data_IF_650463197192
#
_entry.id   IF_650463197192
#
_cell.length_a   1.000
_cell.length_b   1.000
_cell.length_c   1.000
_cell.angle_alpha   90.00
_cell.angle_beta   90.00
_cell.angle_gamma   90.00
#
_symmetry.space_group_name_H-M   'P 1'
#
loop_
_entity.id
_entity.type
_entity.pdbx_description
1 polymer ?
#
# COMPACT_ATOMS: atom_id res chain seq x y z
N UNK A 1 33.85 1.29 15.83
CA UNK A 1 32.69 1.42 15.17
C UNK A 1 31.95 0.20 14.72
N UNK A 2 30.69 0.85 15.63
CA UNK A 2 29.82 -0.41 15.41
C UNK A 2 28.14 -0.07 14.99
N UNK A 3 27.64 -1.20 14.25
CA UNK A 3 26.57 -1.34 13.41
C UNK A 3 25.44 -1.18 14.26
N UNK A 4 24.37 -0.12 13.95
CA UNK A 4 23.00 -0.70 14.59
C UNK A 4 22.29 -1.68 14.99
N UNK A 5 21.47 -1.96 15.73
CA UNK A 5 20.93 -3.28 16.27
C UNK A 5 20.00 -3.43 14.66
N UNK A 6 19.78 -4.54 13.77
CA UNK A 6 18.85 -5.02 12.91
C UNK A 6 17.90 -5.50 13.73
N UNK A 7 16.91 -4.98 14.46
CA UNK A 7 15.78 -5.71 14.97
C UNK A 7 14.56 -5.66 14.20
N UNK A 8 14.99 -6.46 13.47
CA UNK A 8 13.39 -7.14 12.23
C UNK A 8 11.59 -6.37 13.49
N UNK A 9 11.60 -5.51 13.90
CA UNK A 9 10.46 -5.31 14.19
C UNK A 9 9.35 -5.42 12.87
N UNK A 10 8.60 -7.01 13.06
CA UNK A 10 7.61 -6.81 12.01
C UNK A 10 6.62 -5.33 12.63
N UNK A 11 7.11 -4.47 11.09
CA UNK A 11 6.90 -3.20 10.98
C UNK A 11 5.37 -2.74 11.40
N UNK A 12 4.82 -2.10 12.10
CA UNK A 12 3.57 -1.55 12.35
C UNK A 12 3.87 -0.30 10.78
N UNK A 13 3.01 -0.93 9.92
CA UNK A 13 2.96 0.10 9.04
C UNK A 13 2.27 1.64 9.06
N UNK A 14 3.30 2.91 8.96
CA UNK A 14 3.07 3.84 9.02
C UNK A 14 1.79 4.46 8.71
N UNK A 15 0.36 3.40 7.90
CA UNK A 15 -0.57 3.90 7.33
C UNK A 15 -1.62 3.17 7.85
N UNK A 16 -1.92 4.09 8.52
CA UNK A 16 -3.21 3.90 9.57
C UNK A 16 -4.85 3.09 8.55
N UNK A 17 -4.56 3.04 7.30
CA UNK A 17 -5.43 2.91 6.69
C UNK A 17 -5.61 1.43 6.37
N UNK A 18 -4.37 0.71 5.82
CA UNK A 18 -4.11 -0.65 5.45
C UNK A 18 -3.81 -1.61 6.81
N UNK A 19 -4.63 -2.65 6.94
CA UNK A 19 -4.64 -3.16 7.76
C UNK A 19 -4.70 -5.24 7.14
N UNK A 20 -3.94 -5.72 7.21
CA UNK A 20 -3.70 -7.30 6.95
C UNK A 20 -4.85 -8.07 6.35
N UNK A 21 -5.83 -7.57 6.84
CA UNK A 21 -7.43 -8.32 6.13
C UNK A 21 -7.66 -7.28 4.67
N UNK A 22 -7.48 -5.95 4.81
CA UNK A 22 -7.52 -5.02 3.56
C UNK A 22 -6.47 -5.12 2.47
N UNK A 23 -4.56 -6.13 2.62
CA UNK A 23 -4.11 -6.55 2.46
C UNK A 23 -4.87 -7.72 1.30
N UNK A 24 -5.54 -8.90 2.28
CA UNK A 24 -5.45 -10.01 1.51
C UNK A 24 -6.90 -9.25 0.33
N UNK A 25 -7.88 -8.94 0.94
CA UNK A 25 -8.82 -8.43 -0.21
C UNK A 25 -8.64 -7.95 -1.42
N UNK A 26 -7.61 -6.84 -1.30
CA UNK A 26 -6.57 -6.81 -2.56
C UNK A 26 -5.96 -7.47 -3.69
N UNK A 27 -5.07 -8.03 -2.59
CA UNK A 27 -4.57 -9.36 -3.57
C UNK A 27 -5.59 -10.21 -4.10
N UNK A 28 -6.60 -10.58 -3.38
CA UNK A 28 -7.56 -11.26 -4.18
C UNK A 28 -8.43 -10.78 -5.27
N UNK A 29 -8.77 -9.30 -5.35
CA UNK A 29 -8.88 -8.66 -6.66
C UNK A 29 -7.81 -8.44 -7.89
N UNK A 30 -6.72 -8.29 -7.41
CA UNK A 30 -5.90 -8.29 -8.36
C UNK A 30 -5.47 -9.59 -8.96
N UNK A 31 -5.99 -10.92 -8.08
CA UNK A 31 -5.53 -12.14 -8.74
C UNK A 31 -7.01 -12.39 -9.54
N UNK A 32 -8.12 -11.54 -9.29
CA UNK A 32 -9.32 -12.00 -9.37
C UNK A 32 -9.63 -13.28 -9.13
N UNK A 33 -9.26 -13.41 -7.94
CA UNK A 33 -9.69 -14.55 -7.14
C UNK A 33 -11.07 -14.76 -6.33
N UNK A 34 -12.03 -15.37 -6.55
CA UNK A 34 -13.41 -15.34 -6.32
C UNK A 34 -13.16 -15.66 -4.61
N UNK A 35 -12.47 -16.39 -4.15
CA UNK A 35 -12.45 -17.06 -3.14
C UNK A 35 -11.73 -16.04 -1.86
N UNK A 36 -12.63 -15.71 -1.11
CA UNK A 36 -11.67 -14.22 0.03
C UNK A 36 -11.49 -15.10 0.95
N UNK A 37 -10.80 -16.68 1.18
CA UNK A 37 -10.23 -17.05 2.02
C UNK A 37 -9.05 -17.78 1.47
N UNK A 38 -8.76 -17.51 0.16
CA UNK A 38 -7.13 -17.75 0.06
C UNK A 38 -6.20 -16.68 0.53
N UNK A 39 -5.48 -17.02 1.55
CA UNK A 39 -4.39 -16.07 2.09
C UNK A 39 -3.16 -16.55 0.73
N UNK A 40 -3.88 -15.15 0.13
CA UNK A 40 -2.54 -14.83 -1.02
C UNK A 40 -1.21 -14.46 -0.73
N UNK A 41 -0.65 -14.79 -0.14
CA UNK A 41 0.85 -14.36 0.27
C UNK A 41 2.10 -14.14 -0.66
N UNK A 42 1.49 -13.87 -2.10
CA UNK A 42 1.76 -13.47 -3.27
C UNK A 42 1.98 -12.31 -3.79
N UNK A 43 1.28 -11.39 -2.82
CA UNK A 43 1.84 -9.90 -3.12
C UNK A 43 2.04 -9.36 -1.76
N UNK A 44 3.16 -8.38 -1.71
CA UNK A 44 4.06 -7.36 -1.08
C UNK A 44 3.66 -6.28 -1.12
N UNK A 45 2.99 -5.69 -0.48
CA UNK A 45 2.56 -4.07 -0.71
C UNK A 45 3.75 -3.27 0.14
N UNK A 46 4.49 -2.23 -0.59
CA UNK A 46 5.54 -1.48 0.26
C UNK A 46 4.76 0.11 0.04
N UNK A 47 4.64 0.78 1.17
CA UNK A 47 3.95 2.42 0.57
C UNK A 47 5.09 3.01 0.48
N UNK A 48 4.82 3.65 -0.65
CA UNK A 48 5.36 4.59 -1.79
C UNK A 48 5.52 5.61 -1.30
N UNK A 49 3.59 6.01 -1.40
CA UNK A 49 3.37 7.51 -0.55
C UNK A 49 2.40 7.49 0.19
N UNK A 50 2.11 8.48 1.18
CA UNK A 50 1.36 8.95 2.16
C UNK A 50 1.36 10.25 2.28
N UNK A 51 0.18 10.60 2.36
CA UNK A 51 -0.31 12.32 2.19
C UNK A 51 0.56 13.28 3.52
N UNK A 52 0.04 12.05 4.65
CA UNK A 52 0.26 12.27 5.96
C UNK A 52 1.66 13.10 6.33
N UNK A 53 2.52 11.75 5.42
CA UNK A 53 4.06 11.72 5.70
C UNK A 53 5.06 12.66 4.65
N UNK A 54 4.38 12.41 3.03
CA UNK A 54 4.96 13.28 1.86
C UNK A 54 3.80 14.61 1.16
N UNK A 55 3.12 15.28 1.84
CA UNK A 55 2.51 15.77 1.63
C UNK A 55 0.90 15.98 0.72
N UNK A 56 0.62 17.07 0.49
CA UNK A 56 -0.62 16.91 -0.60
C UNK A 56 -0.02 17.46 -1.55
N UNK A 57 0.34 17.14 -2.30
CA UNK A 57 1.36 17.57 -3.84
C UNK A 57 1.09 16.63 -5.19
N UNK A 58 0.54 17.27 -5.93
CA UNK A 58 0.59 15.99 -7.16
C UNK A 58 1.90 15.61 -7.74
N UNK A 59 2.78 16.85 -7.99
CA UNK A 59 4.00 16.80 -8.22
C UNK A 59 4.92 15.65 -7.14
N UNK A 60 4.53 15.70 -5.61
CA UNK A 60 5.52 14.77 -5.22
C UNK A 60 4.63 12.99 -5.05
N UNK A 61 3.42 13.16 -5.58
CA UNK A 61 2.56 12.30 -5.33
C UNK A 61 3.35 11.32 -6.78
N UNK A 62 3.54 11.86 -7.89
CA UNK A 62 4.14 11.58 -9.28
C UNK A 62 5.13 11.13 -9.19
N UNK A 63 6.53 11.91 -8.73
CA UNK A 63 8.00 11.66 -8.49
C UNK A 63 8.04 9.97 -7.25
N UNK A 64 6.87 10.17 -6.72
CA UNK A 64 7.23 8.93 -5.58
C UNK A 64 6.48 7.73 -6.73
N UNK A 65 5.86 8.04 -7.34
CA UNK A 65 4.92 6.66 -8.13
C UNK A 65 5.45 6.23 -9.11
N UNK A 66 6.28 7.21 -10.53
CA UNK A 66 6.59 7.10 -11.61
C UNK A 66 7.57 6.38 -10.98
N UNK A 67 7.87 5.17 -12.08
CA UNK A 67 8.38 4.01 -12.78
C UNK A 67 8.32 3.00 -11.58
N UNK A 68 7.93 2.91 -10.15
CA UNK A 68 7.24 2.38 -9.30
C UNK A 68 6.91 0.87 -10.08
N UNK A 69 6.13 0.91 -11.64
CA UNK A 69 5.23 -0.05 -11.79
C UNK A 69 4.10 -0.10 -11.05
N UNK A 70 3.23 -1.63 -11.16
CA UNK A 70 1.79 -1.66 -10.54
C UNK A 70 1.83 -0.84 -9.10
N UNK A 71 0.73 -0.29 -8.93
CA UNK A 71 0.30 0.22 -7.56
C UNK A 71 -1.09 0.52 -7.67
N UNK A 72 -1.40 0.43 -6.10
CA UNK A 72 -2.83 0.60 -5.62
C UNK A 72 -2.63 1.94 -5.23
N UNK A 73 -3.64 2.42 -5.31
CA UNK A 73 -4.45 3.58 -4.64
C UNK A 73 -5.04 3.75 -3.60
N UNK A 74 -5.45 4.06 -2.36
CA UNK A 74 -6.21 4.06 -1.23
C UNK A 74 -6.58 5.40 -0.85
N UNK A 75 -7.43 5.95 -0.34
CA UNK A 75 -8.22 7.26 -0.22
C UNK A 75 -9.63 6.62 0.98
N UNK A 76 -9.18 7.32 2.19
CA UNK A 76 -9.74 7.23 3.42
C UNK A 76 -10.38 8.39 3.58
N UNK A 77 -11.71 8.95 3.50
CA UNK A 77 -12.65 9.80 3.65
C UNK A 77 -13.00 10.05 5.11
N UNK A 78 -13.38 11.52 5.64
CA UNK A 78 -13.91 11.44 6.95
C UNK A 78 -14.55 10.75 7.30
N UNK A 79 -16.01 9.73 6.79
CA UNK A 79 -16.97 9.13 7.07
C UNK A 79 -16.42 7.73 7.38
N UNK A 80 -14.79 7.27 7.25
CA UNK A 80 -14.24 6.08 7.48
C UNK A 80 -14.28 5.73 6.52
N UNK A 81 -15.41 5.67 5.61
CA UNK A 81 -14.88 4.79 3.66
C UNK A 81 -13.71 4.87 3.19
N UNK A 82 -13.17 3.82 2.64
CA UNK A 82 -12.21 3.77 1.72
C UNK A 82 -12.79 3.46 0.61
N UNK A 83 -12.13 4.23 0.08
CA UNK A 83 -11.80 4.37 -2.26
C UNK A 83 -10.57 4.14 -2.87
N UNK A 84 -10.89 3.50 -3.06
CA UNK A 84 -9.23 3.39 -4.34
C UNK A 84 -9.33 2.64 -5.59
N UNK A 85 -8.03 2.45 -6.62
CA UNK A 85 -7.95 2.06 -7.54
C UNK A 85 -6.33 1.20 -7.92
N UNK A 86 -6.53 0.44 -8.97
CA UNK A 86 -5.39 -0.52 -9.03
C UNK A 86 -4.88 0.25 -10.45
N UNK A 87 -3.45 0.48 -10.54
CA UNK A 87 -2.80 0.47 -11.92
C UNK A 87 -2.03 -0.40 -11.90
N UNK A 88 -2.72 -1.34 -13.31
CA UNK A 88 -1.44 -2.48 -13.53
C UNK A 88 0.06 -2.18 -14.29
N UNK A 89 -0.48 -0.52 -15.15
CA UNK A 89 0.94 -0.49 -15.15
C UNK A 89 2.06 0.57 -14.67
N UNK A 90 1.46 1.62 -14.22
CA UNK A 90 2.23 2.61 -13.18
C UNK A 90 2.02 3.84 -14.51
N UNK A 91 2.88 4.79 -13.80
CA UNK A 91 3.00 6.28 -14.24
C UNK A 91 4.10 6.44 -14.94
#
# INVERSE_FOLDING_TARGET
MTLPPRTGKSGSLPSTIIKPKLVNIISNWINRNSSPFTNNSEHEFNLIYLMSRDGFNSKTFYNKCNGQGPFVVLIRVQSKKIYGGYNPIGY
#
